data_IF_652094165547
#
_entry.id   IF_652094165547
#
_cell.length_a   1.000
_cell.length_b   1.000
_cell.length_c   1.000
_cell.angle_alpha   90.00
_cell.angle_beta   90.00
_cell.angle_gamma   90.00
#
_symmetry.space_group_name_H-M   'P 1'
#
loop_
_entity.id
_entity.type
_entity.pdbx_description
1 polymer ?
#
# COMPACT_ATOMS: atom_id res chain seq x y z
N UNK A 1 -20.61 28.37 0.44
CA UNK A 1 -20.52 27.38 1.46
C UNK A 1 -20.65 28.03 2.64
N UNK A 2 -21.88 27.86 3.78
CA UNK A 2 -21.64 28.26 5.00
C UNK A 2 -20.81 27.71 6.05
N UNK A 3 -20.38 28.27 7.52
CA UNK A 3 -19.55 27.90 8.24
C UNK A 3 -19.81 26.36 8.71
N UNK A 4 -21.17 26.19 8.47
CA UNK A 4 -21.37 24.87 9.39
C UNK A 4 -21.02 23.62 7.83
N UNK A 5 -21.53 23.28 6.90
CA UNK A 5 -21.58 22.69 5.73
C UNK A 5 -19.80 22.39 5.73
N UNK A 6 -18.97 23.76 6.04
CA UNK A 6 -17.34 23.06 6.29
C UNK A 6 -16.63 22.60 7.26
N UNK A 7 -17.57 22.83 8.80
CA UNK A 7 -16.96 21.66 9.69
C UNK A 7 -17.73 20.38 9.14
N UNK A 8 -18.84 19.89 8.97
CA UNK A 8 -19.34 18.86 8.53
C UNK A 8 -18.28 18.06 7.42
N UNK A 9 -17.76 18.78 6.68
CA UNK A 9 -17.13 18.35 5.72
C UNK A 9 -15.60 17.88 6.13
N UNK A 10 -15.25 18.52 6.90
CA UNK A 10 -13.81 18.59 7.17
C UNK A 10 -14.13 17.08 8.64
N UNK A 11 -15.16 16.81 9.08
CA UNK A 11 -15.27 15.80 10.22
C UNK A 11 -15.41 14.28 9.45
N UNK A 12 -16.46 14.86 8.51
CA UNK A 12 -16.30 13.67 7.83
C UNK A 12 -14.85 12.87 6.92
N UNK A 13 -14.05 14.15 6.48
CA UNK A 13 -12.52 13.76 6.17
C UNK A 13 -11.94 13.23 7.08
N UNK A 14 -11.83 13.85 8.36
CA UNK A 14 -11.29 13.00 8.92
C UNK A 14 -11.36 11.97 9.79
N UNK A 15 -12.63 11.53 9.58
CA UNK A 15 -13.54 10.11 9.74
C UNK A 15 -13.02 9.12 9.14
N UNK A 16 -13.02 9.52 7.42
CA UNK A 16 -12.38 9.07 6.58
C UNK A 16 -11.04 8.33 6.36
N UNK A 17 -9.90 9.63 6.82
CA UNK A 17 -8.47 9.31 6.85
C UNK A 17 -8.27 8.37 8.42
N UNK A 18 -8.74 8.39 9.46
CA UNK A 18 -9.14 7.72 10.64
C UNK A 18 -9.55 5.62 10.25
N UNK A 19 -10.42 5.77 9.51
CA UNK A 19 -10.86 4.51 8.92
C UNK A 19 -9.80 3.92 7.86
N UNK A 20 -9.08 5.18 7.13
CA UNK A 20 -8.07 4.41 6.21
C UNK A 20 -6.78 3.60 7.33
N UNK A 21 -6.57 4.66 7.63
CA UNK A 21 -4.99 4.55 8.86
C UNK A 21 -5.25 3.39 9.32
N UNK A 22 -7.09 3.03 10.36
CA UNK A 22 -6.59 1.62 11.23
C UNK A 22 -7.05 0.42 10.34
N UNK A 23 -7.61 0.53 8.84
CA UNK A 23 -7.81 -0.39 8.24
C UNK A 23 -6.15 -0.98 7.67
N UNK A 24 -5.56 -0.10 7.31
CA UNK A 24 -3.96 -0.38 6.85
C UNK A 24 -2.96 -1.05 8.39
N UNK A 25 -3.32 -0.39 9.27
CA UNK A 25 -2.54 -1.27 10.64
C UNK A 25 -3.42 -2.22 10.86
N UNK A 26 -4.76 -2.85 10.38
CA UNK A 26 -5.44 -4.21 10.66
C UNK A 26 -4.81 -4.98 9.45
N UNK A 27 -4.78 -4.65 8.16
CA UNK A 27 -4.08 -5.39 7.54
C UNK A 27 -2.73 -5.64 7.31
N UNK A 28 -1.65 -5.56 7.50
CA UNK A 28 -0.55 -5.75 7.49
C UNK A 28 -0.60 -7.08 8.79
N UNK A 29 -0.59 -7.09 10.04
CA UNK A 29 -0.90 -8.16 10.89
C UNK A 29 -1.77 -9.53 10.27
N UNK A 30 -2.67 -9.10 9.89
CA UNK A 30 -3.81 -10.14 9.22
C UNK A 30 -2.88 -10.57 8.05
N UNK A 31 -2.41 -9.87 7.15
CA UNK A 31 -1.34 -10.58 5.80
C UNK A 31 -0.19 -11.52 6.63
N UNK A 32 -0.08 -11.61 7.48
CA UNK A 32 1.30 -12.35 8.76
C UNK A 32 0.35 -13.80 8.83
N UNK A 33 -0.74 -13.58 9.31
CA UNK A 33 -1.63 -15.10 9.74
C UNK A 33 -2.42 -15.65 8.78
N UNK A 34 -2.76 -14.94 7.44
CA UNK A 34 -3.24 -16.10 6.39
C UNK A 34 -2.62 -16.73 5.81
N UNK A 35 -2.79 -18.12 6.27
CA UNK A 35 -2.22 -19.29 5.62
C UNK A 35 -2.79 -19.30 3.99
N UNK A 36 -2.21 -19.85 3.20
CA UNK A 36 -2.60 -20.20 1.77
C UNK A 36 -2.87 -18.81 0.66
N UNK A 37 -2.84 -17.79 0.95
CA UNK A 37 -2.16 -16.95 0.15
C UNK A 37 -0.98 -16.95 -0.63
N UNK A 38 -1.26 -16.44 -2.11
CA UNK A 38 -0.07 -17.03 -2.79
C UNK A 38 0.44 -15.83 -3.04
N UNK A 39 2.07 -15.89 -3.29
CA UNK A 39 2.95 -14.82 -3.34
C UNK A 39 2.88 -13.42 -3.87
N UNK A 40 2.16 -13.99 -5.15
CA UNK A 40 1.35 -12.96 -6.48
C UNK A 40 0.69 -11.81 -5.55
N UNK A 41 -0.74 -12.86 -4.82
CA UNK A 41 -1.17 -11.98 -4.35
C UNK A 41 -1.23 -10.90 -2.83
N UNK A 42 -0.24 -11.35 -2.35
CA UNK A 42 0.90 -10.65 -1.40
C UNK A 42 1.47 -9.43 -1.70
N UNK A 43 1.80 -9.36 -3.32
CA UNK A 43 2.52 -8.48 -3.55
C UNK A 43 1.17 -7.36 -4.25
N UNK A 44 -0.32 -7.75 -4.84
CA UNK A 44 -0.84 -6.54 -4.77
C UNK A 44 -1.15 -6.12 -3.99
N UNK A 45 -1.93 -6.71 -2.76
CA UNK A 45 -1.78 -6.45 -1.29
C UNK A 45 -1.52 -5.32 -0.98
N UNK A 46 -0.08 -5.60 -0.85
CA UNK A 46 0.98 -4.84 -0.56
C UNK A 46 1.51 -3.92 -1.22
N UNK A 47 1.76 -3.80 -2.84
CA UNK A 47 1.75 -2.51 -3.52
C UNK A 47 0.60 -1.93 -3.01
N UNK A 48 -0.90 -2.02 -3.29
CA UNK A 48 -1.94 -1.49 -3.37
C UNK A 48 -2.40 -0.37 -2.06
N UNK A 49 -1.67 -1.02 -1.07
CA UNK A 49 -1.58 -0.12 0.62
C UNK A 49 -0.67 0.55 0.38
N UNK A 50 0.44 0.59 -0.33
CA UNK A 50 1.54 1.22 -0.47
C UNK A 50 1.06 2.34 -0.86
N UNK A 51 0.49 2.52 -2.18
CA UNK A 51 -0.35 3.48 -3.22
C UNK A 51 -1.18 4.29 -2.63
N UNK A 52 -1.34 3.82 -1.66
CA UNK A 52 -2.41 5.11 -1.25
C UNK A 52 -1.86 5.36 0.04
N UNK A 53 -0.73 4.86 0.96
CA UNK A 53 0.00 5.22 1.97
C UNK A 53 1.38 6.32 1.96
N UNK A 54 1.97 6.01 0.86
CA UNK A 54 2.88 6.32 0.45
C UNK A 54 4.20 5.49 1.65
N UNK A 55 3.57 4.44 2.06
CA UNK A 55 4.33 4.02 2.79
C UNK A 55 5.16 2.62 2.69
N UNK A 56 6.73 3.00 2.64
CA UNK A 56 7.93 2.43 2.46
C UNK A 56 7.91 1.21 3.10
N UNK A 57 7.01 0.58 4.20
CA UNK A 57 7.62 -0.17 4.95
C UNK A 57 6.69 -1.33 4.29
N UNK A 58 5.55 -1.23 3.37
CA UNK A 58 4.60 -1.82 2.40
C UNK A 58 5.33 -1.84 0.83
N UNK A 59 5.95 -1.40 0.21
CA UNK A 59 6.84 -1.54 -0.94
C UNK A 59 8.21 -2.57 -0.53
N UNK A 60 8.38 -2.63 1.22
CA UNK A 60 9.35 -3.56 1.28
C UNK A 60 8.69 -4.75 1.65
N UNK A 61 7.36 -5.18 2.43
CA UNK A 61 6.81 -6.60 2.16
C UNK A 61 6.77 -6.68 0.76
N UNK A 62 5.83 -5.77 -0.28
CA UNK A 62 5.75 -6.43 -1.48
C UNK A 62 7.06 -7.14 -1.74
N UNK A 63 8.19 -6.17 -1.96
CA UNK A 63 9.43 -6.82 -2.60
C UNK A 63 9.84 -8.06 -1.74
N UNK A 64 9.47 -8.67 -0.49
CA UNK A 64 9.31 -9.87 -0.19
C UNK A 64 8.65 -11.00 -0.64
N UNK A 65 7.56 -10.48 -0.50
CA UNK A 65 6.65 -11.17 -1.05
C UNK A 65 7.31 -11.93 -2.88
N UNK A 66 7.02 -10.46 -3.23
CA UNK A 66 8.05 -10.91 -5.02
C UNK A 66 9.04 -12.02 -5.15
N UNK A 67 9.75 -11.84 -4.54
CA UNK A 67 11.02 -12.59 -4.73
C UNK A 67 10.65 -14.04 -4.15
N UNK A 68 9.48 -14.57 -3.54
CA UNK A 68 8.82 -15.84 -3.36
C UNK A 68 8.20 -16.58 -4.44
N UNK A 69 7.60 -15.57 -5.43
CA UNK A 69 7.20 -16.09 -6.20
C UNK A 69 7.69 -16.80 -7.12
N UNK A 70 7.14 -18.44 -7.72
CA UNK A 70 7.67 -19.51 -7.93
C UNK A 70 8.39 -19.32 -9.46
N UNK A 71 7.12 -18.76 -9.70
CA UNK A 71 7.51 -18.46 -11.46
C UNK A 71 8.06 -17.23 -12.01
N UNK A 72 8.98 -17.61 -13.08
CA UNK A 72 10.42 -16.83 -13.03
C UNK A 72 9.68 -15.45 -13.67
N UNK A 73 8.71 -15.93 -14.76
CA UNK A 73 8.46 -14.35 -15.55
C UNK A 73 7.32 -13.62 -14.44
N UNK A 74 6.33 -13.96 -13.97
CA UNK A 74 5.58 -13.17 -12.79
C UNK A 74 6.16 -13.00 -11.59
N UNK A 75 7.39 -13.29 -11.52
CA UNK A 75 8.82 -12.97 -10.66
C UNK A 75 9.00 -11.91 -10.99
N UNK A 76 9.48 -11.79 -12.10
CA UNK A 76 10.42 -10.69 -13.06
C UNK A 76 9.35 -9.04 -13.53
N UNK A 77 8.36 -9.64 -13.30
CA UNK A 77 7.07 -8.46 -13.64
C UNK A 77 6.64 -8.15 -12.41
N UNK A 78 6.45 -8.76 -11.06
CA UNK A 78 6.08 -8.03 -9.55
C UNK A 78 7.54 -7.42 -9.12
N UNK A 79 8.57 -7.54 -9.77
CA UNK A 79 10.29 -7.21 -9.30
C UNK A 79 10.00 -5.84 -9.98
N UNK A 80 9.68 -5.76 -11.31
CA UNK A 80 9.83 -4.87 -12.28
C UNK A 80 8.93 -3.32 -11.27
N UNK A 81 7.41 -4.11 -11.36
CA UNK A 81 6.09 -2.82 -10.44
C UNK A 81 6.64 -2.45 -9.26
N UNK A 82 7.38 -3.25 -7.69
CA UNK A 82 8.07 -2.91 -7.38
C UNK A 82 9.38 -1.49 -6.90
N UNK A 83 10.39 -2.27 -8.69
CA UNK A 83 11.26 -1.12 -9.08
C UNK A 83 10.65 0.31 -9.10
N UNK A 84 9.90 0.67 -10.45
CA UNK A 84 8.74 1.36 -11.02
C UNK A 84 8.09 2.05 -9.30
N UNK A 85 7.55 1.74 -8.73
CA UNK A 85 6.85 2.34 -7.32
C UNK A 85 7.94 3.17 -6.56
N UNK A 86 9.13 2.42 -6.22
CA UNK A 86 10.17 2.74 -5.22
C UNK A 86 10.62 3.91 -6.17
N UNK A 87 10.84 4.45 -7.34
CA UNK A 87 11.25 5.07 -8.51
C UNK A 87 10.14 6.54 -8.10
N UNK A 88 9.20 6.11 -8.59
CA UNK A 88 8.17 7.16 -8.17
C UNK A 88 7.80 7.68 -6.80
N UNK A 89 8.20 6.96 -5.93
CA UNK A 89 8.56 7.41 -4.13
C UNK A 89 9.58 8.33 -4.18
N UNK A 90 10.68 7.95 -4.53
CA UNK A 90 12.01 8.77 -4.92
C UNK A 90 11.88 10.31 -5.45
N UNK A 91 10.94 9.97 -6.70
CA UNK A 91 10.92 11.23 -7.63
C UNK A 91 9.97 12.49 -6.77
N UNK A 92 9.01 11.23 -5.88
CA UNK A 92 7.98 12.49 -5.61
C UNK A 92 8.74 13.23 -3.96
N UNK A 93 9.44 12.40 -3.03
CA UNK A 93 10.36 13.38 -2.21
C UNK A 93 11.32 13.89 -2.43
N UNK A 94 11.91 13.87 -3.74
CA UNK A 94 13.03 14.51 -4.14
C UNK A 94 11.95 16.00 -4.63
N UNK A 95 11.20 16.06 -5.40
CA UNK A 95 10.19 17.23 -5.94
C UNK A 95 9.19 17.82 -5.11
N UNK A 96 8.93 17.59 -3.63
CA UNK A 96 7.86 17.92 -2.55
C UNK A 96 8.68 18.73 -1.94
#
# INVERSE_FOLDING_TARGET
MNDSQIENTNEELNNLYAIRKEAINSLIPDMEKVEGVDEERKVEIYMTAARITNNSNLLRLAYGAAKNIPDTVARAEALIDVIQEVNYSINKLENS
#
